data_IF_349383321493
#
_entry.id   IF_349383321493
#
_cell.length_a   1.000
_cell.length_b   1.000
_cell.length_c   1.000
_cell.angle_alpha   90.00
_cell.angle_beta   90.00
_cell.angle_gamma   90.00
#
_symmetry.space_group_name_H-M   'P 1'
#
loop_
_entity.id
_entity.type
_entity.pdbx_description
1 polymer ?
#
# COMPACT_ATOMS: atom_id res chain seq x y z
N UNK A 1 31.69 64.56 -31.71
CA UNK A 1 31.74 62.91 -32.27
C UNK A 1 33.04 62.44 -32.07
N UNK A 2 32.78 61.22 -30.96
CA UNK A 2 32.37 59.61 -31.28
C UNK A 2 33.82 59.34 -30.91
N UNK A 3 34.28 58.26 -29.84
CA UNK A 3 34.36 57.07 -29.61
C UNK A 3 35.40 56.51 -30.11
N UNK A 4 36.33 55.66 -30.04
CA UNK A 4 36.40 54.68 -28.46
C UNK A 4 37.04 54.31 -28.03
N UNK A 5 37.00 53.53 -26.31
CA UNK A 5 38.48 53.49 -26.02
C UNK A 5 37.67 51.66 -25.57
N UNK A 6 38.95 50.41 -26.01
CA UNK A 6 38.28 49.66 -25.14
C UNK A 6 39.46 49.33 -23.87
N UNK A 7 39.13 49.01 -22.96
CA UNK A 7 39.56 48.27 -21.52
C UNK A 7 39.68 46.86 -21.53
N UNK A 8 41.09 46.49 -21.24
CA UNK A 8 41.80 45.74 -20.43
C UNK A 8 40.35 44.54 -19.11
N UNK A 9 40.27 43.33 -19.86
CA UNK A 9 39.23 42.46 -18.91
C UNK A 9 40.34 42.65 -17.45
N UNK A 10 39.99 42.59 -16.67
CA UNK A 10 41.08 41.84 -15.17
C UNK A 10 39.90 40.55 -14.98
N UNK A 11 40.78 39.15 -14.35
CA UNK A 11 40.35 38.16 -14.28
C UNK A 11 39.91 38.49 -12.77
N UNK A 12 38.24 38.33 -12.38
CA UNK A 12 37.65 38.19 -11.06
C UNK A 12 38.23 36.76 -10.10
N UNK A 13 38.76 36.56 -9.56
CA UNK A 13 39.25 35.40 -7.99
C UNK A 13 37.71 35.85 -7.34
N UNK A 14 36.96 34.88 -7.95
CA UNK A 14 36.10 34.46 -6.90
C UNK A 14 36.33 33.24 -5.37
N UNK A 15 36.70 34.14 -4.36
CA UNK A 15 36.78 33.00 -3.33
C UNK A 15 35.53 32.48 -2.69
N UNK A 16 34.97 31.38 -2.83
CA UNK A 16 33.92 30.87 -2.22
C UNK A 16 34.53 30.49 -0.86
N UNK A 17 33.96 31.64 0.37
CA UNK A 17 34.01 31.27 1.94
C UNK A 17 32.68 30.49 2.39
N UNK A 18 32.76 29.31 2.87
CA UNK A 18 31.81 28.33 3.16
C UNK A 18 31.40 28.64 4.45
N UNK A 19 30.88 29.43 5.00
CA UNK A 19 29.94 29.75 6.38
C UNK A 19 29.20 28.83 6.88
N UNK A 20 29.47 27.81 7.95
CA UNK A 20 28.94 26.94 8.83
C UNK A 20 28.03 27.95 9.21
N UNK A 21 26.19 27.58 8.65
CA UNK A 21 25.38 27.74 9.44
C UNK A 21 24.82 26.70 10.53
N UNK A 22 25.20 27.34 11.99
CA UNK A 22 24.63 26.54 13.00
C UNK A 22 23.38 26.55 12.86
N UNK A 23 22.49 25.45 13.69
CA UNK A 23 21.34 24.62 13.47
C UNK A 23 20.40 25.88 14.04
N UNK A 24 19.58 26.49 13.35
CA UNK A 24 18.13 27.57 14.47
C UNK A 24 17.11 26.31 14.50
N UNK A 25 16.98 26.36 16.11
CA UNK A 25 15.79 26.02 16.44
C UNK A 25 14.56 26.24 16.17
N UNK A 26 14.25 25.44 15.37
CA UNK A 26 12.34 25.23 14.84
C UNK A 26 11.75 24.57 15.78
N UNK A 27 10.91 25.31 16.25
CA UNK A 27 9.55 24.48 17.23
C UNK A 27 8.88 22.92 16.42
N UNK A 28 8.32 22.47 17.09
CA UNK A 28 7.47 21.44 16.96
C UNK A 28 6.53 21.75 16.10
N UNK A 29 6.34 21.69 14.63
CA UNK A 29 5.35 21.38 14.09
C UNK A 29 4.47 20.01 13.92
N UNK A 30 3.92 19.44 14.45
CA UNK A 30 3.39 18.42 14.49
C UNK A 30 2.68 17.78 12.86
N UNK A 31 3.77 17.37 12.28
CA UNK A 31 4.08 16.79 11.11
C UNK A 31 3.79 15.18 11.68
N UNK A 32 2.91 14.30 11.34
CA UNK A 32 2.67 13.05 11.55
C UNK A 32 3.98 12.38 10.43
N UNK A 33 4.84 12.34 11.06
CA UNK A 33 5.95 11.92 9.68
C UNK A 33 6.37 10.42 10.25
N UNK A 34 6.38 9.73 8.85
CA UNK A 34 6.16 8.42 8.90
C UNK A 34 7.52 7.97 9.39
N UNK A 35 7.73 7.36 10.61
CA UNK A 35 9.00 7.07 10.72
C UNK A 35 9.10 5.86 9.85
N UNK A 36 10.29 5.90 9.04
CA UNK A 36 10.97 4.71 8.33
C UNK A 36 11.83 3.98 9.44
N UNK A 37 11.28 2.65 9.13
CA UNK A 37 11.90 1.41 9.55
C UNK A 37 12.19 0.41 8.95
N UNK A 38 14.10 0.33 9.15
CA UNK A 38 14.60 -0.74 8.30
C UNK A 38 13.86 -2.14 8.75
N UNK A 39 13.18 -2.70 7.98
CA UNK A 39 12.80 -4.62 8.42
C UNK A 39 14.10 -5.27 8.26
N UNK A 40 14.72 -5.20 6.85
CA UNK A 40 15.87 -6.00 6.26
C UNK A 40 16.85 -4.67 6.04
N UNK A 41 18.00 -5.54 5.87
CA UNK A 41 19.02 -4.79 5.77
C UNK A 41 20.41 -6.11 6.08
N UNK A 42 20.44 -6.60 4.64
CA UNK A 42 21.51 -7.76 4.45
C UNK A 42 22.93 -7.14 3.30
N UNK A 43 24.15 -7.31 3.19
CA UNK A 43 25.07 -6.99 2.55
C UNK A 43 25.85 -8.24 2.58
N UNK A 44 25.29 -9.78 2.82
CA UNK A 44 25.86 -10.83 3.01
C UNK A 44 27.58 -11.09 3.21
N UNK A 45 27.87 -10.08 3.93
CA UNK A 45 29.50 -9.76 4.66
C UNK A 45 30.12 -11.45 5.61
N UNK A 46 28.71 -11.89 6.11
CA UNK A 46 29.12 -13.24 6.75
C UNK A 46 29.11 -14.50 5.64
N UNK A 47 30.26 -15.33 5.95
CA UNK A 47 30.69 -16.31 5.26
C UNK A 47 29.63 -17.80 4.82
N UNK A 48 28.17 -17.59 5.96
CA UNK A 48 27.59 -17.85 5.64
C UNK A 48 25.67 -17.33 5.81
N UNK A 49 24.73 -17.80 5.43
CA UNK A 49 23.64 -17.20 5.47
C UNK A 49 23.11 -17.12 6.98
N UNK A 50 22.33 -15.94 7.65
CA UNK A 50 22.61 -15.52 8.81
C UNK A 50 21.20 -16.52 8.86
N UNK A 51 20.52 -16.60 10.33
CA UNK A 51 19.73 -17.49 10.62
C UNK A 51 18.05 -16.80 10.17
N UNK A 52 18.29 -15.18 9.48
CA UNK A 52 17.12 -14.93 9.18
C UNK A 52 16.55 -14.99 7.65
N UNK A 53 17.71 -15.59 7.05
CA UNK A 53 17.34 -16.38 5.98
C UNK A 53 17.30 -17.92 5.88
N UNK A 54 16.80 -18.41 4.64
CA UNK A 54 16.90 -19.43 4.47
C UNK A 54 16.53 -20.26 2.88
N UNK A 55 16.89 -21.15 2.43
CA UNK A 55 17.06 -21.22 0.77
C UNK A 55 15.64 -22.44 0.70
N UNK A 56 15.00 -22.45 0.33
CA UNK A 56 13.68 -22.85 -0.33
C UNK A 56 14.07 -23.93 -1.35
N UNK A 57 13.46 -25.02 -1.49
CA UNK A 57 13.57 -26.23 -2.16
C UNK A 57 15.75 -26.71 -2.78
N UNK A 58 15.84 -26.88 -1.37
CA UNK A 58 17.50 -26.57 -1.14
C UNK A 58 18.02 -27.34 -2.12
N UNK A 59 19.16 -27.57 -3.26
CA UNK A 59 20.32 -28.05 -3.60
C UNK A 59 21.47 -27.43 -3.03
N UNK A 60 22.16 -27.71 -1.65
CA UNK A 60 23.37 -27.42 -1.38
C UNK A 60 24.53 -27.13 -2.11
N UNK A 61 24.97 -25.83 -1.94
CA UNK A 61 26.16 -25.30 -2.99
C UNK A 61 25.81 -24.67 -4.07
N UNK A 62 24.58 -24.40 -3.92
CA UNK A 62 23.71 -23.32 -5.34
C UNK A 62 23.22 -21.91 -4.94
N UNK A 63 23.56 -21.90 -3.61
CA UNK A 63 23.08 -20.60 -3.16
C UNK A 63 24.09 -20.33 -1.84
N UNK A 64 24.95 -19.43 -2.18
CA UNK A 64 25.70 -19.24 -1.02
C UNK A 64 26.47 -17.75 -1.21
N UNK A 65 26.72 -17.03 0.38
CA UNK A 65 27.56 -15.87 0.14
C UNK A 65 29.05 -15.69 -0.32
N UNK A 66 28.98 -15.16 -0.74
CA UNK A 66 30.67 -14.59 -1.54
C UNK A 66 31.08 -13.36 -1.83
N UNK A 67 32.22 -12.90 -1.23
CA UNK A 67 32.98 -11.83 -1.58
C UNK A 67 31.94 -10.24 -1.12
N UNK A 68 31.30 -10.66 0.04
CA UNK A 68 29.99 -9.62 0.40
C UNK A 68 29.19 -10.01 -0.49
N UNK A 69 28.42 -10.85 -1.24
CA UNK A 69 27.87 -10.65 -1.78
C UNK A 69 26.94 -12.48 -1.65
N UNK A 70 25.30 -12.35 -1.92
CA UNK A 70 25.03 -13.29 -1.96
C UNK A 70 24.87 -13.82 -3.68
N UNK A 71 25.64 -15.21 -3.51
CA UNK A 71 25.37 -16.37 -5.02
C UNK A 71 24.37 -16.71 -5.37
N UNK A 72 23.55 -16.67 -6.30
CA UNK A 72 22.71 -17.64 -6.49
C UNK A 72 23.28 -18.08 -7.90
N UNK A 73 23.08 -19.52 -8.02
CA UNK A 73 23.49 -20.61 -9.57
C UNK A 73 22.28 -21.07 -10.21
N UNK A 74 21.98 -20.17 -11.43
CA UNK A 74 20.60 -20.62 -12.02
C UNK A 74 20.40 -21.69 -12.33
N UNK A 75 19.57 -22.35 -11.53
CA UNK A 75 19.05 -23.58 -12.59
C UNK A 75 17.93 -23.55 -13.82
N UNK A 76 17.99 -24.48 -15.00
CA UNK A 76 16.97 -24.66 -16.01
C UNK A 76 15.62 -24.87 -15.02
N UNK A 77 14.32 -24.22 -15.66
CA UNK A 77 13.40 -24.32 -15.23
C UNK A 77 12.57 -24.09 -16.27
N UNK A 78 11.64 -25.01 -16.49
CA UNK A 78 10.03 -25.03 -17.43
C UNK A 78 9.24 -23.92 -17.29
N UNK A 79 8.92 -23.20 -16.01
CA UNK A 79 8.25 -22.17 -15.74
C UNK A 79 8.88 -21.26 -15.14
N UNK A 80 8.90 -19.86 -15.04
CA UNK A 80 9.80 -18.98 -13.99
C UNK A 80 8.44 -18.57 -13.51
N UNK A 81 7.23 -18.47 -13.82
CA UNK A 81 6.11 -18.13 -12.90
C UNK A 81 5.56 -19.13 -11.66
N UNK A 82 6.58 -20.39 -11.91
CA UNK A 82 5.79 -21.40 -10.76
C UNK A 82 6.98 -21.61 -9.84
N UNK A 83 7.12 -20.15 -8.82
CA UNK A 83 7.94 -20.17 -7.97
C UNK A 83 8.44 -21.46 -7.13
N UNK A 84 7.16 -22.47 -6.87
CA UNK A 84 7.17 -23.74 -6.16
C UNK A 84 7.87 -24.94 -7.03
N UNK A 85 8.40 -24.32 -8.07
CA UNK A 85 9.58 -25.27 -9.10
C UNK A 85 10.80 -24.85 -8.77
N UNK A 86 11.31 -23.67 -8.40
CA UNK A 86 12.65 -22.56 -8.91
C UNK A 86 13.60 -23.56 -7.32
N UNK A 87 14.27 -23.94 -7.72
CA UNK A 87 15.16 -24.31 -6.82
C UNK A 87 16.27 -23.27 -6.10
N UNK A 88 16.65 -23.42 -4.89
CA UNK A 88 17.11 -22.21 -4.39
C UNK A 88 16.51 -20.92 -4.54
N UNK A 89 15.37 -20.71 -3.86
CA UNK A 89 15.09 -19.53 -3.52
C UNK A 89 15.24 -19.16 -2.23
N UNK A 90 15.91 -17.67 -2.20
CA UNK A 90 16.68 -17.22 -1.10
C UNK A 90 15.39 -16.59 -0.31
N UNK A 91 14.64 -16.61 0.95
CA UNK A 91 13.66 -16.51 1.62
C UNK A 91 13.82 -15.17 3.19
N UNK A 92 13.86 -14.25 3.12
CA UNK A 92 13.86 -13.62 4.24
C UNK A 92 12.31 -14.12 5.19
N UNK A 93 12.73 -14.46 6.50
CA UNK A 93 11.79 -15.36 7.36
C UNK A 93 10.89 -14.80 7.69
N UNK A 94 11.29 -13.64 7.76
CA UNK A 94 10.11 -12.38 8.70
C UNK A 94 9.23 -11.61 8.13
N UNK A 95 8.18 -11.41 8.25
CA UNK A 95 7.24 -10.55 7.50
C UNK A 95 7.79 -9.43 7.10
N UNK A 96 7.31 -8.93 5.97
CA UNK A 96 7.87 -7.42 5.85
C UNK A 96 6.51 -6.49 6.66
N UNK A 97 6.08 -6.07 7.48
CA UNK A 97 5.17 -5.07 8.04
C UNK A 97 5.18 -3.99 7.94
N UNK A 98 4.67 -3.38 7.33
CA UNK A 98 4.40 -1.52 6.60
C UNK A 98 3.31 -1.65 6.03
N UNK A 99 2.34 -0.34 6.34
CA UNK A 99 1.69 0.49 5.32
C UNK A 99 2.03 0.53 3.24
N UNK A 100 3.62 1.13 4.09
CA UNK A 100 4.24 1.37 2.59
C UNK A 100 5.49 0.52 2.65
N UNK A 101 6.09 -0.18 1.74
CA UNK A 101 7.39 -1.36 2.26
C UNK A 101 7.92 -0.72 1.06
N UNK A 102 8.76 -0.12 1.03
CA UNK A 102 10.41 0.10 -0.56
C UNK A 102 11.06 -1.72 -0.36
N UNK A 103 10.94 -2.47 -0.98
CA UNK A 103 12.57 -3.30 -1.03
C UNK A 103 12.77 -3.17 -2.91
N UNK A 104 14.17 -3.15 -2.42
CA UNK A 104 15.25 -2.90 -2.76
C UNK A 104 16.29 -4.29 -2.55
N UNK A 105 17.10 -4.61 -4.03
CA UNK A 105 17.82 -5.11 -4.18
C UNK A 105 19.04 -4.69 -5.25
N UNK A 106 20.44 -5.04 -5.02
CA UNK A 106 20.94 -4.72 -6.13
C UNK A 106 22.01 -5.53 -6.68
N UNK A 107 21.31 -6.14 -8.11
CA UNK A 107 21.90 -7.13 -8.62
C UNK A 107 22.53 -7.13 -10.23
N UNK A 108 23.58 -8.39 -9.69
CA UNK A 108 24.09 -8.13 -11.16
C UNK A 108 24.45 -9.34 -11.49
N UNK A 109 24.54 -9.54 -13.00
CA UNK A 109 24.21 -10.73 -14.00
C UNK A 109 24.33 -10.48 -15.67
N UNK A 110 24.93 -10.98 -15.82
CA UNK A 110 25.43 -11.97 -17.31
C UNK A 110 24.08 -12.32 -18.09
N UNK A 111 23.62 -11.96 -18.84
CA UNK A 111 22.34 -12.48 -19.16
C UNK A 111 22.68 -12.76 -20.58
N UNK A 112 23.38 -14.44 -20.73
CA UNK A 112 23.14 -14.98 -21.61
C UNK A 112 22.24 -15.67 -22.78
N UNK A 113 21.69 -16.02 -21.75
CA UNK A 113 20.76 -16.85 -23.24
C UNK A 113 19.15 -16.56 -22.14
N UNK A 114 17.70 -17.31 -22.68
CA UNK A 114 16.44 -17.24 -22.42
C UNK A 114 16.57 -17.39 -21.10
N UNK A 115 15.17 -16.44 -20.29
CA UNK A 115 15.10 -17.31 -19.13
C UNK A 115 16.05 -16.50 -17.94
N UNK A 116 17.02 -16.51 -18.45
CA UNK A 116 18.27 -16.23 -17.14
C UNK A 116 18.17 -14.75 -16.81
N UNK A 117 18.22 -15.04 -15.40
CA UNK A 117 18.03 -13.57 -14.74
C UNK A 117 18.12 -13.96 -13.33
N UNK A 118 17.79 -12.56 -12.44
CA UNK A 118 17.45 -12.88 -11.34
C UNK A 118 15.75 -11.86 -10.74
N UNK A 119 15.71 -11.93 -9.76
CA UNK A 119 14.21 -11.71 -9.33
C UNK A 119 14.49 -10.40 -7.91
N UNK A 120 13.59 -9.54 -7.55
CA UNK A 120 12.82 -9.28 -6.65
C UNK A 120 11.60 -9.63 -6.53
N UNK A 121 11.43 -10.23 -5.10
CA UNK A 121 10.17 -11.00 -4.91
C UNK A 121 9.17 -10.44 -3.86
N UNK A 122 7.98 -10.15 -3.85
CA UNK A 122 7.24 -10.14 -2.74
C UNK A 122 6.10 -10.68 -2.82
N UNK A 123 6.46 -11.62 -1.20
CA UNK A 123 5.79 -13.07 -1.61
C UNK A 123 4.97 -13.57 -0.52
N UNK A 124 3.54 -13.75 -0.60
CA UNK A 124 2.68 -14.17 0.19
C UNK A 124 2.32 -15.62 0.44
N UNK A 125 2.26 -16.78 -0.92
CA UNK A 125 2.07 -18.06 -1.05
C UNK A 125 2.17 -17.82 -2.57
N UNK A 126 2.11 -19.46 -3.06
CA UNK A 126 2.25 -19.56 -4.77
C UNK A 126 1.09 -19.01 -5.35
N UNK A 127 0.04 -18.27 -4.80
CA UNK A 127 -0.69 -18.03 -5.79
C UNK A 127 -1.10 -16.16 -5.81
N UNK A 128 -0.20 -15.57 -4.81
CA UNK A 128 -0.48 -14.49 -4.21
C UNK A 128 1.17 -13.91 -4.32
N UNK A 129 1.67 -13.24 -5.28
CA UNK A 129 3.06 -12.42 -5.26
C UNK A 129 3.21 -11.28 -6.09
N UNK A 130 3.79 -10.54 -6.17
CA UNK A 130 4.66 -9.48 -7.09
C UNK A 130 6.27 -9.45 -7.01
N UNK A 131 6.75 -9.78 -8.19
CA UNK A 131 7.91 -10.00 -8.75
C UNK A 131 8.18 -8.69 -9.15
N UNK A 132 9.61 -8.30 -9.69
CA UNK A 132 10.30 -7.61 -10.46
C UNK A 132 11.37 -8.04 -10.61
N UNK A 133 11.18 -8.74 -12.25
CA UNK A 133 12.52 -9.44 -12.46
C UNK A 133 13.66 -9.00 -13.48
N UNK A 134 14.83 -8.96 -13.57
CA UNK A 134 16.05 -8.96 -14.96
C UNK A 134 16.12 -10.04 -15.42
N UNK A 135 15.72 -10.39 -16.64
CA UNK A 135 15.85 -11.68 -17.39
C UNK A 135 16.32 -11.45 -18.59
N UNK A 136 16.66 -12.53 -19.33
CA UNK A 136 16.80 -12.18 -20.89
C UNK A 136 15.17 -13.20 -21.18
N UNK A 137 14.70 -12.92 -22.72
CA UNK A 137 13.37 -13.15 -23.17
C UNK A 137 13.72 -13.27 -24.72
N UNK A 138 12.78 -14.07 -25.61
CA UNK A 138 13.53 -14.26 -26.82
C UNK A 138 12.20 -13.69 -27.87
N UNK A 139 12.37 -12.44 -28.66
CA UNK A 139 11.96 -11.32 -29.34
C UNK A 139 12.49 -11.48 -31.05
N UNK A 140 11.59 -12.57 -31.89
CA UNK A 140 11.73 -12.40 -33.25
C UNK A 140 13.40 -12.96 -33.35
N UNK A 141 13.04 -14.38 -32.54
CA UNK A 141 14.84 -15.06 -32.48
C UNK A 141 15.89 -13.92 -31.90
N UNK A 142 15.93 -12.73 -31.57
CA UNK A 142 16.97 -12.43 -30.73
C UNK A 142 16.77 -12.57 -29.18
N UNK A 143 17.91 -12.63 -28.73
CA UNK A 143 17.79 -12.11 -27.10
C UNK A 143 17.69 -10.96 -27.28
N UNK A 144 16.83 -10.65 -25.55
CA UNK A 144 16.57 -8.99 -25.82
C UNK A 144 16.09 -8.95 -24.00
N UNK A 145 17.17 -7.95 -23.59
CA UNK A 145 17.06 -8.43 -21.94
C UNK A 145 15.97 -7.38 -21.27
N UNK A 146 15.31 -7.57 -20.34
CA UNK A 146 13.98 -6.93 -20.31
C UNK A 146 13.68 -6.90 -18.69
N UNK A 147 13.16 -6.32 -18.52
CA UNK A 147 12.62 -5.86 -16.86
C UNK A 147 10.68 -6.21 -16.80
N UNK A 148 10.56 -7.07 -16.04
CA UNK A 148 9.13 -7.61 -15.80
C UNK A 148 8.50 -7.31 -14.95
N UNK A 149 7.58 -6.93 -14.40
CA UNK A 149 6.67 -6.70 -13.52
C UNK A 149 5.66 -7.83 -13.43
N UNK A 150 5.85 -8.81 -12.60
CA UNK A 150 4.69 -9.87 -12.63
C UNK A 150 4.11 -9.74 -11.37
N UNK A 151 2.49 -9.61 -11.54
CA UNK A 151 1.45 -9.92 -10.27
C UNK A 151 0.72 -11.26 -10.47
N UNK A 152 1.24 -11.93 -9.35
CA UNK A 152 -0.01 -13.24 -9.50
C UNK A 152 -1.17 -12.84 -8.02
N UNK A 153 -2.05 -13.25 -8.12
CA UNK A 153 -3.22 -13.26 -7.34
C UNK A 153 -4.43 -13.28 -6.87
N UNK A 154 -4.76 -14.53 -6.39
CA UNK A 154 -5.98 -14.85 -6.75
C UNK A 154 -6.10 -15.88 -7.90
N UNK A 155 -5.47 -16.57 -8.48
CA UNK A 155 -4.91 -16.91 -9.44
C UNK A 155 -5.03 -16.36 -10.68
N UNK A 156 -5.22 -15.36 -10.65
CA UNK A 156 -5.21 -14.41 -12.21
C UNK A 156 -4.07 -13.72 -12.38
N UNK A 157 -2.62 -13.63 -13.20
CA UNK A 157 -1.49 -12.84 -13.54
C UNK A 157 -1.54 -11.84 -14.29
N UNK A 158 -1.04 -11.01 -14.42
CA UNK A 158 -0.65 -8.77 -14.91
C UNK A 158 0.73 -9.14 -14.79
N UNK A 159 1.16 -8.82 -16.19
CA UNK A 159 2.27 -8.55 -16.29
C UNK A 159 2.73 -7.33 -16.91
N UNK A 160 3.77 -6.64 -17.00
CA UNK A 160 4.16 -5.28 -17.21
C UNK A 160 5.81 -5.91 -17.43
N UNK A 161 5.95 -5.23 -19.08
CA UNK A 161 7.39 -5.42 -19.91
C UNK A 161 7.96 -4.55 -20.02
N UNK A 162 9.47 -3.97 -19.80
CA UNK A 162 10.01 -2.81 -20.26
C UNK A 162 11.18 -3.35 -20.95
N UNK A 163 12.01 -2.86 -22.13
CA UNK A 163 12.92 -3.33 -23.05
C UNK A 163 14.05 -2.61 -22.21
N UNK A 164 14.75 -3.30 -21.82
CA UNK A 164 16.19 -2.33 -21.39
C UNK A 164 17.19 -2.76 -22.68
N UNK A 165 17.59 -3.23 -23.00
CA UNK A 165 18.41 -4.12 -24.32
C UNK A 165 18.31 -5.05 -25.20
N UNK A 166 19.48 -5.17 -26.37
CA UNK A 166 19.02 -6.45 -27.18
C UNK A 166 20.55 -7.16 -27.04
N UNK A 167 20.67 -8.13 -27.35
CA UNK A 167 21.90 -9.35 -27.16
C UNK A 167 22.45 -9.69 -26.06
N UNK A 168 22.88 -10.74 -25.89
CA UNK A 168 23.75 -11.47 -25.01
C UNK A 168 24.55 -10.13 -24.15
N UNK A 169 24.76 -9.97 -22.62
CA UNK A 169 25.47 -8.60 -22.27
C UNK A 169 26.93 -8.49 -22.37
N UNK A 170 27.42 -9.71 -22.47
CA UNK A 170 28.98 -9.55 -22.67
C UNK A 170 29.59 -9.56 -21.36
N UNK A 171 29.29 -8.73 -20.85
CA UNK A 171 29.99 -8.44 -18.95
C UNK A 171 28.49 -8.78 -18.50
N UNK A 172 29.06 -8.72 -16.87
CA UNK A 172 27.92 -8.43 -16.14
C UNK A 172 27.15 -7.45 -15.70
N UNK A 173 25.98 -6.96 -15.91
CA UNK A 173 25.42 -6.04 -16.08
C UNK A 173 24.94 -5.54 -14.51
N UNK A 174 25.02 -4.23 -14.14
CA UNK A 174 24.76 -3.77 -12.40
C UNK A 174 23.40 -3.15 -12.59
N UNK A 175 22.40 -3.45 -11.78
CA UNK A 175 21.24 -2.84 -11.47
C UNK A 175 20.37 -2.86 -10.01
N UNK A 176 20.35 -2.16 -9.92
CA UNK A 176 19.11 -2.07 -8.86
C UNK A 176 17.86 -2.45 -8.68
N UNK A 177 16.66 -3.10 -8.53
CA UNK A 177 15.73 -3.27 -8.71
C UNK A 177 15.11 -3.22 -7.55
N UNK A 178 13.89 -2.18 -7.69
CA UNK A 178 13.08 -1.67 -6.67
C UNK A 178 11.68 -1.81 -6.84
N UNK A 179 10.87 -2.42 -6.11
CA UNK A 179 9.17 -2.59 -5.46
C UNK A 179 8.93 -1.96 -3.83
N UNK A 180 7.81 -1.00 -4.57
CA UNK A 180 7.51 -0.04 -3.38
C UNK A 180 5.49 -0.60 -3.42
N UNK A 181 5.28 -1.15 -2.49
CA UNK A 181 4.30 -1.04 -1.74
C UNK A 181 3.55 -0.24 -1.23
N UNK A 182 2.22 0.74 -1.41
CA UNK A 182 1.04 1.14 -1.16
C UNK A 182 0.20 0.90 -0.59
N UNK A 183 -0.30 0.56 0.52
CA UNK A 183 -1.63 -0.07 0.28
C UNK A 183 -1.74 -1.04 -0.47
N UNK A 184 -2.61 -1.04 -1.54
CA UNK A 184 -2.79 -2.27 -2.55
C UNK A 184 -2.31 -2.16 -3.87
N UNK A 185 -1.26 -0.80 -4.05
CA UNK A 185 -0.65 -0.67 -5.09
C UNK A 185 0.84 -0.81 -5.00
N UNK A 186 1.73 -1.63 -6.39
CA UNK A 186 2.91 -2.24 -6.30
C UNK A 186 3.41 -1.52 -7.72
N UNK A 187 4.60 -0.64 -7.48
CA UNK A 187 5.14 -0.37 -8.02
C UNK A 187 6.71 -0.21 -8.25
N UNK A 188 6.96 -0.99 -9.62
CA UNK A 188 8.13 -1.03 -9.65
C UNK A 188 8.95 -0.35 -10.97
N UNK A 189 10.78 -0.08 -10.22
CA UNK A 189 11.31 0.80 -10.51
C UNK A 189 12.48 0.12 -10.64
N UNK A 190 13.73 0.45 -11.63
CA UNK A 190 15.14 0.28 -11.78
C UNK A 190 15.90 1.64 -11.69
N UNK A 191 16.85 1.21 -10.73
CA UNK A 191 17.96 2.54 -10.32
C UNK A 191 19.55 1.94 -11.17
N UNK A 192 19.99 2.16 -12.30
CA UNK A 192 21.31 1.56 -12.98
C UNK A 192 22.50 3.20 -13.06
N UNK A 193 23.49 2.57 -12.38
CA UNK A 193 24.32 3.44 -11.94
C UNK A 193 25.27 4.14 -13.60
N UNK A 194 25.37 5.01 -13.63
CA UNK A 194 25.45 6.11 -14.90
C UNK A 194 26.74 6.73 -14.84
N UNK A 195 27.86 6.25 -15.14
CA UNK A 195 29.10 6.84 -15.45
C UNK A 195 29.93 7.21 -13.72
N UNK A 196 30.33 8.32 -13.17
CA UNK A 196 31.08 8.39 -12.06
C UNK A 196 29.89 8.05 -10.77
N UNK A 197 30.62 7.49 -9.44
CA UNK A 197 30.23 7.10 -8.16
C UNK A 197 28.34 7.65 -7.71
N UNK A 198 27.62 7.31 -7.38
CA UNK A 198 26.62 8.32 -7.08
C UNK A 198 25.89 8.65 -7.71
N UNK A 199 25.82 8.54 -9.59
CA UNK A 199 24.58 9.24 -10.19
C UNK A 199 24.21 7.80 -10.67
N UNK A 200 23.06 7.66 -10.70
CA UNK A 200 21.79 6.58 -10.75
C UNK A 200 20.44 7.24 -12.06
N UNK A 201 20.71 6.15 -12.64
CA UNK A 201 19.15 6.55 -13.82
C UNK A 201 18.09 5.79 -13.33
N UNK A 202 17.18 6.52 -12.67
CA UNK A 202 15.87 5.66 -12.59
C UNK A 202 14.96 5.48 -13.30
N UNK A 203 14.35 4.82 -13.26
CA UNK A 203 13.29 4.45 -14.78
C UNK A 203 11.92 2.90 -13.61
N UNK A 204 10.90 3.82 -13.99
CA UNK A 204 9.84 3.34 -13.45
C UNK A 204 9.33 1.93 -14.79
N UNK A 205 9.04 0.72 -14.83
CA UNK A 205 9.09 -0.21 -14.66
C UNK A 205 7.42 -0.56 -15.02
N UNK A 206 6.86 -0.40 -14.55
CA UNK A 206 5.25 -0.29 -14.31
C UNK A 206 4.51 -0.71 -12.27
N UNK A 207 3.21 -0.60 -12.84
CA UNK A 207 2.44 -0.60 -11.71
C UNK A 207 1.11 -1.51 -11.96
N UNK A 208 0.81 -2.28 -10.70
CA UNK A 208 0.00 -3.30 -10.47
C UNK A 208 -0.56 -2.90 -8.92
N UNK A 209 -1.94 -3.52 -9.42
CA UNK A 209 -2.88 -3.99 -7.93
C UNK A 209 -2.85 -5.16 -7.54
N UNK A 210 -2.55 -5.36 -5.98
CA UNK A 210 -3.25 -6.72 -5.64
C UNK A 210 -3.66 -6.38 -4.03
N UNK A 211 -4.67 -6.22 -3.99
CA UNK A 211 -5.61 -6.03 -2.72
C UNK A 211 -5.47 -7.48 -1.63
N UNK A 212 -5.48 -7.25 -0.69
CA UNK A 212 -4.91 -8.34 0.33
C UNK A 212 -3.49 -8.98 0.26
N UNK A 213 -2.48 -8.40 -0.30
CA UNK A 213 -1.15 -9.46 -0.18
C UNK A 213 -0.61 -8.44 0.88
N UNK A 214 -0.85 -8.79 1.94
CA UNK A 214 -0.51 -8.15 3.18
C UNK A 214 1.04 -8.81 3.76
N UNK A 215 0.69 -10.48 4.28
CA UNK A 215 1.85 -10.87 5.02
C UNK A 215 3.03 -11.23 4.39
N UNK A 216 4.15 -9.98 3.21
CA UNK A 216 4.67 -10.10 2.65
C UNK A 216 6.26 -10.84 3.10
N UNK A 217 7.14 -11.88 2.00
CA UNK A 217 7.76 -12.29 2.75
C UNK A 217 8.38 -11.74 1.22
N UNK A 218 10.02 -11.70 1.73
CA UNK A 218 10.85 -11.40 0.77
C UNK A 218 12.00 -12.53 -0.21
N UNK A 219 11.69 -12.73 -1.33
CA UNK A 219 12.42 -13.59 -2.08
C UNK A 219 13.47 -12.86 -3.10
N UNK A 220 14.23 -13.47 -3.09
CA UNK A 220 15.45 -13.45 -4.09
C UNK A 220 15.52 -14.87 -4.92
N UNK A 221 15.47 -14.68 -5.97
CA UNK A 221 14.95 -15.52 -6.84
C UNK A 221 16.27 -15.32 -8.37
N UNK A 222 16.95 -16.46 -8.62
CA UNK A 222 17.47 -16.78 -9.82
C UNK A 222 17.21 -17.94 -10.12
N UNK A 223 16.98 -17.66 -11.88
CA UNK A 223 16.78 -18.73 -13.01
C UNK A 223 17.69 -19.00 -14.30
N UNK A 224 17.49 -20.15 -14.82
CA UNK A 224 17.16 -19.86 -16.19
C UNK A 224 16.27 -20.85 -16.91
N UNK A 225 15.90 -20.72 -18.42
CA UNK A 225 14.89 -21.24 -19.24
C UNK A 225 15.82 -22.54 -19.67
N UNK A 226 15.17 -23.51 -19.43
CA UNK A 226 15.21 -25.15 -19.88
C UNK A 226 16.09 -24.86 -21.30
N UNK A 227 16.72 -25.36 -21.79
CA UNK A 227 17.80 -24.95 -23.02
C UNK A 227 16.62 -26.05 -24.07
N UNK A 228 16.20 -25.81 -25.02
CA UNK A 228 15.17 -26.79 -25.35
C UNK A 228 15.72 -27.80 -26.57
N UNK A 229 17.36 -27.79 -26.19
CA UNK A 229 17.99 -29.07 -26.83
C UNK A 229 19.52 -29.14 -26.35
N UNK A 230 20.15 -28.64 -25.39
CA UNK A 230 21.60 -28.52 -25.07
C UNK A 230 21.81 -29.49 -24.44
N UNK A 231 23.07 -30.44 -24.32
CA UNK A 231 23.71 -31.25 -22.89
C UNK A 231 23.56 -30.33 -22.11
N UNK A 232 23.33 -30.65 -20.73
CA UNK A 232 23.55 -29.99 -19.45
C UNK A 232 24.85 -29.62 -19.34
N UNK A 233 25.82 -30.68 -19.85
CA UNK A 233 27.22 -30.47 -19.46
C UNK A 233 28.36 -29.62 -20.27
N UNK A 234 27.60 -28.76 -20.75
CA UNK A 234 28.25 -28.04 -21.52
C UNK A 234 28.17 -26.31 -21.02
N UNK A 235 27.20 -25.88 -19.94
CA UNK A 235 27.30 -24.12 -19.79
C UNK A 235 27.14 -24.25 -18.42
N UNK A 236 27.66 -23.82 -17.90
CA UNK A 236 28.34 -22.81 -16.49
C UNK A 236 27.73 -21.70 -16.77
N UNK A 237 26.64 -21.54 -16.48
CA UNK A 237 26.18 -20.03 -15.98
C UNK A 237 26.72 -19.17 -15.22
N UNK A 238 27.43 -17.84 -15.65
CA UNK A 238 27.94 -17.04 -14.19
C UNK A 238 26.25 -16.66 -13.58
N UNK A 239 26.83 -16.97 -11.94
CA UNK A 239 25.86 -17.37 -11.14
C UNK A 239 25.51 -15.61 -11.00
N UNK A 240 23.63 -15.46 -10.59
CA UNK A 240 23.53 -13.91 -10.37
C UNK A 240 23.88 -13.86 -8.67
N UNK A 241 24.31 -12.72 -9.10
CA UNK A 241 24.69 -12.10 -7.01
C UNK A 241 23.67 -10.59 -7.10
N UNK A 242 23.47 -11.00 -6.02
CA UNK A 242 22.71 -10.04 -4.54
C UNK A 242 23.69 -8.99 -3.45
N UNK A 243 23.44 -8.16 -3.48
CA UNK A 243 23.83 -7.07 -2.56
C UNK A 243 22.95 -5.92 -2.00
N UNK A 244 23.09 -5.21 -0.78
CA UNK A 244 22.67 -3.62 -0.54
C UNK A 244 21.24 -4.50 -0.50
N UNK A 245 20.62 -5.47 -0.30
CA UNK A 245 19.34 -5.69 0.19
C UNK A 245 18.37 -5.50 1.42
N UNK A 246 17.81 -4.13 1.18
CA UNK A 246 17.10 -3.77 2.18
C UNK A 246 15.68 -3.76 2.04
N UNK A 247 15.16 -3.82 2.93
CA UNK A 247 13.60 -3.16 2.95
C UNK A 247 13.24 -2.30 4.21
N UNK A 248 11.97 -1.72 4.02
CA UNK A 248 11.68 -0.46 4.86
C UNK A 248 10.30 -0.33 4.95
N UNK A 249 10.13 -0.36 5.55
CA UNK A 249 8.38 0.05 6.59
C UNK A 249 8.35 1.14 6.65
N UNK A 250 7.33 1.63 6.63
CA UNK A 250 6.96 2.68 6.91
C UNK A 250 5.50 2.04 7.56
N UNK A 251 5.53 2.57 9.30
CA UNK A 251 4.06 2.92 9.85
C UNK A 251 3.44 4.35 9.84
N UNK A 252 1.91 4.46 9.65
CA UNK A 252 1.88 6.13 10.69
C UNK A 252 1.57 5.27 12.26
N UNK A 253 2.27 5.96 12.91
CA UNK A 253 1.60 5.54 14.38
C UNK A 253 0.35 6.93 14.32
N UNK A 254 -0.99 6.98 13.42
CA UNK A 254 -1.54 7.57 13.73
C UNK A 254 -3.16 6.91 14.46
N UNK A 255 -2.60 6.80 15.84
CA UNK A 255 -3.54 5.95 16.07
C UNK A 255 -4.71 6.83 16.84
N UNK A 256 -5.60 6.51 16.82
CA UNK A 256 -7.00 7.09 18.15
C UNK A 256 -6.09 6.85 19.30
N UNK A 257 -6.24 8.49 19.53
CA UNK A 257 -5.37 8.80 21.15
C UNK A 257 -6.29 8.02 22.25
N UNK A 258 -6.16 7.81 23.43
CA UNK A 258 -7.29 6.54 24.57
C UNK A 258 -8.40 7.58 24.47
N UNK A 259 -9.63 6.62 24.77
CA UNK A 259 -10.70 7.62 24.64
C UNK A 259 -11.09 8.39 25.73
N UNK A 260 -11.47 10.09 25.61
CA UNK A 260 -11.34 10.69 26.95
C UNK A 260 -11.93 10.17 27.97
N UNK A 261 -11.50 10.74 28.95
CA UNK A 261 -11.58 10.19 30.44
C UNK A 261 -13.07 10.47 30.52
N UNK A 262 -14.13 11.86 30.52
CA UNK A 262 -15.21 12.09 30.25
C UNK A 262 -16.35 11.09 29.58
N UNK A 263 -15.46 9.75 28.45
CA UNK A 263 -16.26 9.11 28.36
C UNK A 263 -16.39 7.83 28.62
N UNK A 264 -17.11 6.87 28.27
CA UNK A 264 -17.61 5.69 28.97
C UNK A 264 -16.91 4.56 27.84
N UNK A 265 -16.22 3.76 27.26
CA UNK A 265 -16.31 3.20 26.27
C UNK A 265 -17.53 1.66 26.39
N UNK A 266 -18.85 1.82 25.48
CA UNK A 266 -19.74 1.17 25.58
C UNK A 266 -19.05 -0.12 24.96
N UNK A 267 -18.49 -0.07 23.48
CA UNK A 267 -18.05 -0.59 22.92
C UNK A 267 -16.83 -0.40 21.86
N UNK A 268 -15.85 -1.10 22.11
CA UNK A 268 -14.48 -0.60 21.07
C UNK A 268 -13.91 -2.05 20.91
N UNK A 269 -13.09 -2.26 19.65
CA UNK A 269 -13.00 -3.18 18.61
C UNK A 269 -11.50 -2.84 17.99
N UNK A 270 -10.12 -3.35 18.54
CA UNK A 270 -9.73 -3.31 16.99
C UNK A 270 -9.68 -4.61 16.10
N UNK A 271 -9.75 -3.87 15.04
CA UNK A 271 -10.21 -4.69 13.77
C UNK A 271 -9.29 -5.75 13.74
N UNK A 272 -7.63 -5.59 14.27
CA UNK A 272 -6.90 -6.88 13.62
C UNK A 272 -6.95 -8.10 14.77
N UNK A 273 -7.92 -8.00 15.32
CA UNK A 273 -8.51 -8.99 16.28
C UNK A 273 -9.67 -9.87 16.05
N UNK A 274 -9.22 -10.51 14.97
CA UNK A 274 -10.28 -11.11 13.56
C UNK A 274 -11.65 -12.21 14.43
N UNK A 275 -10.99 -12.38 15.53
CA UNK A 275 -11.70 -13.43 16.24
C UNK A 275 -13.22 -12.44 17.10
N UNK A 276 -12.68 -11.71 17.76
CA UNK A 276 -13.50 -9.85 18.06
C UNK A 276 -14.38 -9.75 16.92
N UNK A 277 -13.58 -9.65 16.15
CA UNK A 277 -14.21 -9.22 14.54
C UNK A 277 -15.62 -10.24 14.02
N UNK A 278 -14.83 -11.84 14.43
CA UNK A 278 -16.04 -12.97 13.59
C UNK A 278 -17.25 -12.72 14.66
N UNK A 279 -16.90 -12.64 15.91
CA UNK A 279 -18.41 -12.81 17.11
C UNK A 279 -19.09 -11.17 17.11
N UNK A 280 -18.22 -9.96 16.91
CA UNK A 280 -18.93 -9.01 17.50
C UNK A 280 -20.01 -8.10 15.43
N UNK A 281 -19.49 -8.28 14.34
CA UNK A 281 -19.92 -8.56 13.21
C UNK A 281 -20.37 -9.59 12.28
N UNK A 282 -21.02 -8.68 11.25
CA UNK A 282 -21.63 -9.71 10.18
C UNK A 282 -21.31 -8.52 8.93
N UNK A 283 -20.79 -9.71 8.13
CA UNK A 283 -20.46 -8.95 6.42
C UNK A 283 -21.91 -9.40 5.81
N UNK A 284 -22.55 -8.22 5.27
CA UNK A 284 -23.61 -8.55 5.05
C UNK A 284 -23.38 -8.27 2.97
N UNK A 285 -23.79 -9.44 2.18
CA UNK A 285 -23.64 -9.79 0.90
C UNK A 285 -21.83 -9.73 0.39
N UNK A 286 -21.47 -10.82 1.11
CA UNK A 286 -19.99 -10.87 1.02
C UNK A 286 -19.53 -11.68 -0.23
N UNK A 287 -18.55 -10.91 -0.77
CA UNK A 287 -17.72 -10.95 -1.99
C UNK A 287 -16.67 -11.11 -1.93
N UNK A 288 -16.13 -12.49 -2.35
CA UNK A 288 -14.38 -12.82 -2.40
C UNK A 288 -13.75 -11.72 -3.45
N UNK A 289 -12.54 -11.28 -2.35
CA UNK A 289 -11.63 -10.40 -3.27
C UNK A 289 -12.34 -9.06 -3.35
N UNK A 290 -12.64 -8.53 -2.43
CA UNK A 290 -13.12 -7.34 -1.97
C UNK A 290 -13.49 -7.05 -0.32
N UNK A 291 -12.75 -8.54 0.35
CA UNK A 291 -12.99 -8.06 1.91
C UNK A 291 -11.67 -9.42 1.88
N UNK A 292 -10.91 -7.97 3.10
CA UNK A 292 -9.63 -9.30 3.51
C UNK A 292 -9.54 -8.96 5.05
N UNK A 293 -9.47 -10.03 5.75
CA UNK A 293 -9.15 -10.12 7.51
C UNK A 293 -7.96 -10.37 8.11
N UNK A 294 -6.96 -10.86 7.21
CA UNK A 294 -6.18 -11.46 7.59
C UNK A 294 -5.30 -10.79 8.92
N UNK A 295 -5.18 -9.22 8.17
CA UNK A 295 -4.49 -8.18 8.99
C UNK A 295 -5.29 -6.92 9.66
N UNK A 296 -7.00 -7.53 9.89
CA UNK A 296 -7.98 -6.82 10.22
C UNK A 296 -8.13 -6.21 8.83
N UNK A 297 -9.78 -5.83 9.31
CA UNK A 297 -10.45 -4.88 8.04
C UNK A 297 -10.28 -4.19 6.79
N UNK A 298 -10.34 -5.36 5.83
CA UNK A 298 -9.92 -4.39 4.60
C UNK A 298 -11.37 -4.58 3.82
N UNK A 299 -11.64 -3.56 3.10
CA UNK A 299 -12.59 -3.58 2.11
C UNK A 299 -12.34 -2.98 0.62
N UNK A 300 -12.28 -3.61 -0.30
CA UNK A 300 -12.12 -3.01 -1.78
C UNK A 300 -13.37 -2.55 -2.13
N UNK A 301 -13.77 -1.10 -2.72
CA UNK A 301 -14.74 -0.22 -2.76
C UNK A 301 -14.89 -0.84 -4.40
N UNK A 302 -16.57 -1.07 -4.63
CA UNK A 302 -17.09 -1.91 -5.71
C UNK A 302 -18.26 -0.81 -5.92
N UNK A 303 -18.85 -1.33 -6.93
CA UNK A 303 -20.43 -0.75 -7.39
C UNK A 303 -21.29 -1.11 -6.18
N UNK A 304 -21.94 -0.22 -5.58
CA UNK A 304 -22.96 -0.24 -5.03
C UNK A 304 -23.81 1.30 -4.47
N UNK A 305 -24.85 1.35 -4.14
CA UNK A 305 -26.09 2.46 -4.20
C UNK A 305 -26.50 1.82 -2.69
N UNK A 306 -25.72 3.07 -1.56
CA UNK A 306 -26.73 2.87 -0.32
C UNK A 306 -27.80 3.16 -0.18
N UNK A 307 -28.84 2.37 0.43
CA UNK A 307 -30.75 1.74 0.33
C UNK A 307 -30.96 1.35 -1.27
N UNK A 308 -29.98 1.06 -1.51
CA UNK A 308 -30.49 0.97 -3.41
C UNK A 308 -30.71 -0.81 -3.07
N UNK A 309 -32.02 -1.56 -3.15
CA UNK A 309 -32.48 -2.99 -2.93
C UNK A 309 -31.67 -4.06 -4.39
N UNK A 310 -31.60 -3.18 -5.58
CA UNK A 310 -31.37 -4.12 -7.17
C UNK A 310 -29.21 -3.65 -6.63
N UNK A 311 -29.12 -2.84 -6.27
CA UNK A 311 -27.89 -2.41 -6.69
C UNK A 311 -27.12 -2.14 -5.11
N UNK A 312 -26.74 -3.05 -3.85
CA UNK A 312 -26.78 -2.74 -3.17
C UNK A 312 -25.33 -2.18 -2.80
N UNK A 313 -24.75 -1.50 -1.99
CA UNK A 313 -22.96 -1.80 -0.99
C UNK A 313 -22.60 -3.38 -1.00
N UNK A 314 -21.41 -3.90 -1.39
CA UNK A 314 -21.44 -5.01 -1.21
C UNK A 314 -20.55 -5.28 0.28
N UNK A 315 -19.86 -5.97 0.98
CA UNK A 315 -19.54 -6.03 1.79
C UNK A 315 -19.36 -5.16 2.89
N UNK A 316 -20.74 -4.92 3.30
CA UNK A 316 -21.11 -3.70 4.17
C UNK A 316 -21.03 -4.61 5.42
N UNK A 317 -20.31 -3.95 6.35
CA UNK A 317 -19.38 -4.90 7.77
C UNK A 317 -20.99 -3.92 8.78
N UNK A 318 -21.49 -4.51 9.64
CA UNK A 318 -22.38 -4.35 10.12
C UNK A 318 -21.54 -4.61 11.62
N UNK A 319 -22.00 -3.73 12.75
CA UNK A 319 -21.46 -4.55 14.17
C UNK A 319 -23.24 -4.92 14.59
N UNK A 320 -23.37 -6.52 15.47
CA UNK A 320 -23.89 -6.90 15.90
C UNK A 320 -24.77 -6.87 17.39
N UNK A 321 -24.10 -5.14 17.29
CA UNK A 321 -24.13 -4.66 19.06
C UNK A 321 -25.62 -3.85 19.01
N UNK A 322 -26.55 -3.64 19.37
CA UNK A 322 -27.64 -2.26 20.01
C UNK A 322 -26.50 -1.64 20.42
N UNK A 323 -26.52 -0.50 19.63
CA UNK A 323 -26.01 1.29 20.27
C UNK A 323 -27.05 1.17 21.24
N UNK A 324 -26.06 2.01 22.73
CA UNK A 324 -26.35 3.23 23.95
C UNK A 324 -28.25 3.69 23.50
N UNK A 325 -28.44 3.49 24.38
CA UNK A 325 -29.91 4.11 24.91
C UNK A 325 -29.58 5.76 24.77
N UNK A 326 -29.91 6.62 24.38
CA UNK A 326 -29.97 8.66 24.63
C UNK A 326 -28.47 8.54 23.71
N UNK A 327 -27.46 10.24 24.13
CA UNK A 327 -26.74 10.27 23.47
C UNK A 327 -25.40 9.17 23.29
N UNK A 328 -24.74 9.09 22.12
CA UNK A 328 -23.71 8.60 21.94
C UNK A 328 -22.74 9.06 21.04
N UNK A 329 -21.41 8.49 21.50
CA UNK A 329 -20.39 8.75 20.38
C UNK A 329 -20.07 7.59 19.22
N UNK A 330 -19.55 7.32 18.24
CA UNK A 330 -19.46 6.40 17.36
C UNK A 330 -18.02 7.05 16.32
N UNK A 331 -16.94 6.55 16.77
CA UNK A 331 -16.10 6.95 16.51
C UNK A 331 -14.92 5.51 15.18
N UNK A 332 -14.20 5.82 14.30
CA UNK A 332 -13.86 4.91 12.89
C UNK A 332 -12.76 5.78 12.65
N UNK A 333 -11.47 4.74 12.95
CA UNK A 333 -10.42 5.07 12.06
C UNK A 333 -10.53 4.20 11.33
N UNK A 334 -9.97 5.21 9.50
CA UNK A 334 -9.66 4.18 8.03
C UNK A 334 -8.82 4.73 7.81
N UNK A 335 -7.95 4.10 7.21
CA UNK A 335 -6.84 4.03 6.09
C UNK A 335 -7.65 4.05 4.55
N UNK A 336 -7.49 4.92 3.63
CA UNK A 336 -8.31 5.32 2.57
C UNK A 336 -7.10 5.16 1.64
N UNK A 337 -7.26 4.45 0.63
CA UNK A 337 -6.45 4.87 -0.67
C UNK A 337 -7.54 4.62 -1.75
N UNK A 338 -7.92 5.99 -2.61
CA UNK A 338 -8.62 6.04 -3.22
C UNK A 338 -8.06 6.29 -5.04
N UNK A 339 -8.68 5.00 -5.37
CA UNK A 339 -8.07 4.57 -6.94
C UNK A 339 -9.16 5.35 -8.37
N UNK A 340 -10.37 5.60 -7.60
CA UNK A 340 -11.27 6.32 -9.10
C UNK A 340 -11.62 7.70 -8.06
N UNK A 341 -12.05 8.21 -9.18
CA UNK A 341 -13.00 9.43 -8.91
C UNK A 341 -14.56 9.41 -8.16
N UNK A 342 -14.82 7.80 -8.21
CA UNK A 342 -16.52 7.63 -7.70
C UNK A 342 -16.05 6.68 -6.55
N UNK A 343 -14.96 6.94 -5.72
CA UNK A 343 -14.40 6.39 -4.49
C UNK A 343 -15.29 6.79 -3.26
N UNK A 344 -15.90 6.28 -2.53
CA UNK A 344 -16.75 6.62 -0.89
C UNK A 344 -16.55 5.43 0.00
N UNK A 345 -15.72 5.68 1.04
CA UNK A 345 -15.81 5.25 2.46
C UNK A 345 -16.40 6.37 3.16
N UNK A 346 -16.76 5.54 4.68
CA UNK A 346 -17.07 6.01 5.69
C UNK A 346 -17.62 4.93 6.56
N UNK A 347 -18.49 5.71 7.55
CA UNK A 347 -19.64 4.98 8.54
C UNK A 347 -21.13 5.33 8.37
N UNK A 348 -22.02 4.31 8.45
CA UNK A 348 -22.98 4.29 8.46
C UNK A 348 -24.48 4.57 9.97
N UNK A 349 -25.11 5.44 9.96
CA UNK A 349 -26.10 4.38 11.14
C UNK A 349 -27.05 3.78 9.84
N UNK A 350 -27.57 2.91 10.16
CA UNK A 350 -28.96 2.12 9.94
C UNK A 350 -30.12 1.79 10.72
N UNK A 351 -31.05 2.60 10.77
CA UNK A 351 -32.26 2.02 11.13
C UNK A 351 -33.33 1.08 10.66
N UNK A 352 -34.28 1.15 11.15
CA UNK A 352 -35.55 0.55 10.57
C UNK A 352 -36.19 1.34 9.45
N UNK A 353 -36.81 0.40 8.59
CA UNK A 353 -37.98 1.33 7.58
C UNK A 353 -37.44 1.92 6.14
N UNK A 354 -36.02 1.62 5.97
CA UNK A 354 -34.74 2.18 5.31
C UNK A 354 -34.40 3.81 5.57
N UNK A 355 -34.53 3.99 6.34
CA UNK A 355 -33.76 5.34 6.92
C UNK A 355 -32.23 4.94 7.80
N UNK A 356 -31.31 6.22 6.83
CA UNK A 356 -30.16 5.82 6.86
C UNK A 356 -29.11 6.98 7.38
N UNK A 357 -28.09 7.08 8.14
CA UNK A 357 -27.12 8.54 8.11
C UNK A 357 -26.01 7.96 7.57
N UNK A 358 -25.25 8.33 6.64
CA UNK A 358 -23.99 8.01 6.01
C UNK A 358 -23.05 9.34 6.29
N UNK A 359 -21.82 8.91 7.15
CA UNK A 359 -20.42 10.19 7.10
C UNK A 359 -19.68 9.44 6.43
N UNK A 360 -19.04 10.25 5.64
CA UNK A 360 -18.32 9.49 4.52
C UNK A 360 -17.20 10.63 3.79
N UNK A 361 -15.88 9.97 3.09
CA UNK A 361 -15.30 11.03 2.25
C UNK A 361 -15.48 10.38 0.77
N UNK A 362 -16.08 10.94 0.29
CA UNK A 362 -15.78 11.24 -1.38
C UNK A 362 -15.46 11.55 -2.52
N UNK A 363 -14.25 11.21 -3.37
CA UNK A 363 -14.16 11.31 -4.77
C UNK A 363 -14.94 11.96 -5.20
N UNK A 364 -14.89 13.33 -5.99
CA UNK A 364 -16.34 13.76 -6.84
C UNK A 364 -15.33 13.76 -7.92
N UNK A 365 -15.74 13.04 -9.10
CA UNK A 365 -15.91 13.36 -10.77
C UNK A 365 -15.95 14.67 -11.11
N UNK A 366 -15.10 14.97 -12.12
CA UNK A 366 -15.22 16.07 -12.76
C UNK A 366 -14.79 17.61 -12.72
N UNK A 367 -14.46 17.61 -11.47
CA UNK A 367 -14.16 18.92 -10.24
C UNK A 367 -12.64 18.62 -9.75
N UNK A 368 -11.29 18.89 -10.66
CA UNK A 368 -10.28 18.65 -10.36
C UNK A 368 -10.12 19.78 -8.92
N UNK A 369 -10.68 20.76 -8.93
CA UNK A 369 -10.60 21.97 -7.97
C UNK A 369 -11.55 21.50 -6.58
N UNK A 370 -12.23 20.42 -6.20
CA UNK A 370 -12.97 19.91 -5.07
C UNK A 370 -12.29 18.91 -4.65
N UNK A 371 -12.10 18.09 -5.02
CA UNK A 371 -11.08 16.85 -4.62
C UNK A 371 -11.80 15.73 -4.02
N UNK A 372 -11.45 15.04 -3.11
CA UNK A 372 -11.88 14.25 -2.27
C UNK A 372 -12.62 14.81 -0.87
N UNK A 373 -13.94 14.83 -0.43
CA UNK A 373 -14.07 15.21 0.74
C UNK A 373 -15.28 14.62 1.33
N UNK A 374 -15.52 15.65 2.52
CA UNK A 374 -16.60 14.64 3.58
C UNK A 374 -17.82 15.17 3.51
N UNK A 375 -18.54 14.37 3.53
CA UNK A 375 -19.96 14.32 3.42
C UNK A 375 -20.81 14.13 4.73
N UNK A 376 -22.00 14.55 4.83
CA UNK A 376 -23.08 13.55 5.49
C UNK A 376 -23.95 13.27 4.72
N UNK A 377 -24.42 12.68 4.74
CA UNK A 377 -25.86 11.98 3.62
C UNK A 377 -27.10 11.46 4.23
N UNK A 378 -28.29 11.76 4.32
CA UNK A 378 -29.29 11.43 5.38
C UNK A 378 -30.16 10.83 4.14
N UNK A 379 -30.80 9.36 4.41
CA UNK A 379 -32.44 8.86 3.68
C UNK A 379 -33.22 8.58 4.63
N UNK A 380 -34.09 9.34 3.84
CA UNK A 380 -35.47 9.06 4.48
C UNK A 380 -36.59 8.40 4.09
N UNK A 381 -37.13 7.82 4.14
CA UNK A 381 -38.52 7.11 3.36
C UNK A 381 -38.10 7.04 1.26
N UNK A 382 -36.51 6.32 1.20
CA UNK A 382 -36.21 6.07 -0.12
C UNK A 382 -35.46 7.04 -0.61
N UNK A 383 -36.06 8.57 0.25
CA UNK A 383 -35.21 9.66 -0.49
C UNK A 383 -34.31 9.90 0.22
N UNK A 384 -32.73 10.32 -0.82
CA UNK A 384 -31.63 11.02 0.46
C UNK A 384 -31.11 12.46 -0.20
N UNK A 385 -30.30 12.96 0.67
CA UNK A 385 -30.34 14.26 0.55
C UNK A 385 -28.71 14.14 0.95
N UNK A 386 -27.44 14.28 0.27
CA UNK A 386 -26.46 14.52 0.69
C UNK A 386 -25.71 16.03 0.83
N UNK A 387 -25.18 16.38 1.84
CA UNK A 387 -24.34 17.63 2.21
C UNK A 387 -22.86 17.40 2.42
N UNK A 388 -22.24 18.06 1.07
CA UNK A 388 -20.82 18.10 1.47
C UNK A 388 -20.02 19.43 2.66
N UNK A 389 -19.12 18.69 3.24
CA UNK A 389 -18.55 20.04 4.26
C UNK A 389 -17.98 21.42 3.69
N UNK A 390 -18.79 22.44 4.11
CA UNK A 390 -18.16 23.63 3.28
C UNK A 390 -16.59 23.67 3.67
N UNK A 391 -15.63 23.33 4.48
CA UNK A 391 -14.34 23.41 5.00
C UNK A 391 -13.38 22.97 3.90
N UNK A 392 -12.46 23.87 3.88
CA UNK A 392 -11.46 22.91 3.32
C UNK A 392 -10.50 21.75 3.61
N UNK A 393 -10.46 21.80 5.11
CA UNK A 393 -9.55 21.15 6.14
C UNK A 393 -10.20 19.42 5.77
N UNK A 394 -11.39 19.59 5.18
CA UNK A 394 -11.72 18.50 5.07
C UNK A 394 -11.72 17.68 3.42
N UNK A 395 -11.22 18.34 2.51
CA UNK A 395 -10.81 18.03 1.58
C UNK A 395 -9.18 17.27 1.48
N UNK A 396 -8.58 16.38 0.91
CA UNK A 396 -7.59 15.71 0.20
C UNK A 396 -7.39 15.91 -1.26
N UNK A 397 -6.32 15.80 -2.13
CA UNK A 397 -5.81 15.57 -3.11
C UNK A 397 -5.11 14.11 -3.25
N UNK A 398 -4.23 13.81 -2.14
CA UNK A 398 -3.33 12.60 -1.93
C UNK A 398 -4.53 11.67 -2.16
N UNK A 399 -4.16 10.53 -2.58
CA UNK A 399 -4.39 9.43 -3.06
C UNK A 399 -4.65 8.55 -1.93
N UNK A 400 -3.54 8.07 -1.16
CA UNK A 400 -3.83 7.51 0.60
C UNK A 400 -4.16 8.33 1.32
N UNK A 401 -4.90 8.24 2.37
CA UNK A 401 -4.43 9.21 3.55
C UNK A 401 -5.53 8.19 4.73
N UNK A 402 -5.41 9.06 6.06
CA UNK A 402 -6.24 8.67 7.09
C UNK A 402 -6.94 9.37 7.12
N UNK A 403 -8.54 9.03 7.80
CA UNK A 403 -9.74 9.47 8.20
C UNK A 403 -10.52 9.26 9.67
N UNK A 404 -10.72 9.70 10.51
CA UNK A 404 -11.10 9.42 11.40
C UNK A 404 -12.42 10.03 11.62
N UNK A 405 -13.67 9.16 11.73
CA UNK A 405 -15.02 9.81 11.61
C UNK A 405 -15.41 9.66 12.54
N UNK A 406 -16.49 10.77 12.83
CA UNK A 406 -17.11 11.02 14.26
C UNK A 406 -18.45 10.88 14.02
N UNK A 407 -19.49 10.08 14.94
CA UNK A 407 -20.87 10.62 14.69
C UNK A 407 -21.01 10.46 15.89
N UNK A 408 -21.65 11.92 16.28
CA UNK A 408 -22.40 12.03 18.08
C UNK A 408 -23.85 12.16 17.80
N UNK A 409 -24.74 11.44 18.27
CA UNK A 409 -26.13 10.81 18.99
C UNK A 409 -26.11 12.31 20.11
N UNK A 410 -26.98 13.25 19.98
CA UNK A 410 -27.28 14.19 21.34
C UNK A 410 -29.03 14.11 21.02
N UNK A 411 -29.65 14.99 21.98
CA UNK A 411 -31.04 14.71 21.88
C UNK A 411 -31.93 15.49 20.31
N UNK A 412 -31.32 15.85 19.92
CA UNK A 412 -31.80 16.64 18.51
C UNK A 412 -31.72 16.39 17.49
N UNK A 413 -30.30 15.16 17.47
CA UNK A 413 -30.43 14.48 16.15
C UNK A 413 -28.59 14.36 16.29
N UNK A 414 -28.30 13.87 15.11
CA UNK A 414 -26.70 13.64 14.67
C UNK A 414 -26.03 14.92 13.82
N UNK A 415 -24.88 14.41 14.94
CA UNK A 415 -23.67 15.72 14.40
C UNK A 415 -22.59 15.22 13.58
N UNK A 416 -22.06 15.18 12.80
CA UNK A 416 -21.07 14.97 12.25
C UNK A 416 -19.41 15.38 11.84
N UNK A 417 -18.47 14.92 12.32
CA UNK A 417 -17.46 14.98 12.08
C UNK A 417 -15.88 14.04 11.83
N UNK A 418 -14.94 14.93 10.70
CA UNK A 418 -14.14 13.59 10.24
C UNK A 418 -13.10 14.91 11.05
N UNK A 419 -12.08 13.89 11.22
CA UNK A 419 -10.28 14.30 11.05
C UNK A 419 -10.02 13.61 9.68
N UNK A 420 -8.80 14.69 9.14
CA UNK A 420 -8.49 14.18 7.76
C UNK A 420 -7.04 14.35 8.14
N UNK A 421 -6.19 13.47 7.67
CA UNK A 421 -4.76 13.20 8.37
C UNK A 421 -4.58 13.70 9.21
N UNK A 422 -5.05 13.65 10.17
CA UNK A 422 -4.80 14.42 12.09
C UNK A 422 -4.65 16.14 11.86
N UNK A 423 -5.04 16.45 11.18
CA UNK A 423 -5.32 18.11 10.96
C UNK A 423 -6.19 18.89 12.15
N UNK A 424 -6.88 17.59 12.68
CA UNK A 424 -8.03 18.11 14.25
C UNK A 424 -9.52 17.67 13.09
N UNK A 425 -10.41 18.08 14.48
CA UNK A 425 -11.74 18.01 14.22
C UNK A 425 -12.75 19.06 13.25
N UNK A 426 -13.42 18.22 12.16
CA UNK A 426 -14.01 19.28 11.61
C UNK A 426 -15.43 18.82 11.27
N UNK A 427 -16.20 19.73 11.54
CA UNK A 427 -17.80 19.41 11.67
C UNK A 427 -18.25 19.54 10.37
N UNK A 428 -18.35 18.00 9.49
CA UNK A 428 -19.02 17.97 8.50
C UNK A 428 -20.69 18.47 8.28
N UNK A 429 -21.61 18.07 9.43
CA UNK A 429 -22.79 18.52 9.18
C UNK A 429 -23.77 18.32 10.48
N UNK A 430 -24.75 18.34 10.05
CA UNK A 430 -26.02 18.07 11.24
C UNK A 430 -27.42 17.57 10.43
N UNK A 431 -28.06 16.46 11.30
CA UNK A 431 -29.34 16.21 10.91
C UNK A 431 -30.20 15.66 11.86
N UNK A 432 -31.25 16.27 11.60
CA UNK A 432 -32.61 15.57 12.44
C UNK A 432 -33.19 14.79 11.81
N UNK A 433 -32.65 13.23 12.18
CA UNK A 433 -32.95 12.28 11.58
C UNK A 433 -33.59 10.72 12.84
N UNK A 434 -34.62 10.59 12.99
CA UNK A 434 -34.89 9.65 14.24
C UNK A 434 -35.05 8.64 13.00
N UNK A 435 -34.14 7.15 13.95
CA UNK A 435 -33.28 6.06 13.63
C UNK A 435 -33.98 5.16 15.41
N UNK A 436 -34.89 4.47 14.67
CA UNK A 436 -35.13 3.37 15.09
C UNK A 436 -34.09 1.88 15.44
N UNK A 437 -33.75 1.80 16.69
CA UNK A 437 -32.67 1.16 17.26
C UNK A 437 -31.59 1.05 16.04
N UNK A 438 -30.72 2.03 15.93
CA UNK A 438 -30.08 1.96 14.76
C UNK A 438 -28.85 1.06 15.56
N UNK A 439 -27.85 0.78 13.97
CA UNK A 439 -27.03 -0.07 14.33
C UNK A 439 -25.74 0.54 12.99
N UNK A 440 -24.88 0.63 13.30
CA UNK A 440 -23.03 0.78 13.07
C UNK A 440 -23.19 -0.10 12.24
N UNK A 441 -22.43 0.78 10.50
CA UNK A 441 -22.12 -0.25 9.57
C UNK A 441 -20.58 0.45 8.87
N UNK A 442 -19.80 -0.04 8.32
CA UNK A 442 -18.70 0.30 8.15
C UNK A 442 -18.45 -0.12 6.28
N UNK A 443 -18.57 0.77 5.49
CA UNK A 443 -18.56 0.50 4.05
C UNK A 443 -17.50 1.47 3.11
N UNK A 444 -17.24 0.89 2.22
CA UNK A 444 -16.31 1.24 1.03
C UNK A 444 -17.13 1.10 -0.33
N UNK A 445 -17.42 1.96 -0.99
CA UNK A 445 -18.01 1.58 -2.51
C UNK A 445 -17.12 2.89 -3.40
N UNK A 446 -17.90 2.18 -4.71
CA UNK A 446 -17.37 3.01 -5.91
C UNK A 446 -18.92 3.49 -6.17
N UNK A 447 -19.14 4.77 -6.95
CA UNK A 447 -20.54 5.35 -6.72
C UNK A 447 -21.21 5.15 -8.14
N UNK A 448 -19.91 4.94 -9.19
CA UNK A 448 -20.37 4.73 -10.92
C UNK A 448 -19.87 3.87 -11.71
N UNK A 449 -18.88 3.30 -11.17
CA UNK A 449 -17.74 1.87 -11.70
C UNK A 449 -18.71 0.91 -11.69
N UNK A 450 -18.96 0.54 -12.71
CA UNK A 450 -19.83 -1.09 -12.90
C UNK A 450 -18.79 -2.50 -12.93
N UNK A 451 -17.32 -2.52 -12.84
CA UNK A 451 -16.41 -3.49 -12.41
C UNK A 451 -15.76 -3.83 -13.17
N UNK A 452 -15.29 -2.22 -13.38
CA UNK A 452 -13.60 -3.05 -14.78
C UNK A 452 -12.38 -2.60 -13.66
N UNK A 453 -12.75 -1.44 -12.70
CA UNK A 453 -11.51 -1.17 -12.23
C UNK A 453 -11.57 -1.20 -10.71
N UNK A 454 -11.15 -2.25 -9.78
CA UNK A 454 -11.23 -2.01 -8.00
C UNK A 454 -11.25 -0.44 -7.44
N UNK A 455 -12.33 -0.11 -7.09
CA UNK A 455 -11.97 1.27 -6.35
C UNK A 455 -10.85 1.15 -5.34
N UNK A 456 -11.19 2.32 -4.18
CA UNK A 456 -10.86 2.72 -3.18
C UNK A 456 -10.38 1.37 -2.39
N UNK A 457 -8.68 0.74 -1.83
CA UNK A 457 -8.78 0.00 -0.86
C UNK A 457 -9.02 0.79 0.26
N UNK A 458 -9.72 0.28 1.52
CA UNK A 458 -9.73 1.04 2.76
C UNK A 458 -9.36 -0.37 3.79
N UNK A 459 -8.24 0.10 4.72
CA UNK A 459 -8.69 -0.83 5.83
C UNK A 459 -8.85 0.27 6.98
N UNK A 460 -9.77 -0.73 8.20
CA UNK A 460 -10.62 -0.24 9.13
C UNK A 460 -9.70 -0.47 10.35
N UNK A 461 -8.89 0.07 11.13
CA UNK A 461 -7.96 0.21 12.56
C UNK A 461 -8.85 -0.05 13.68
N UNK A 462 -9.80 0.95 14.09
CA UNK A 462 -10.32 0.65 15.34
C UNK A 462 -11.67 0.98 15.32
N UNK A 463 -12.80 0.66 16.03
CA UNK A 463 -13.97 1.36 15.98
C UNK A 463 -14.98 1.30 17.74
N UNK A 464 -14.66 2.44 18.23
CA UNK A 464 -15.44 2.92 19.09
C UNK A 464 -16.80 3.40 19.61
N UNK A 465 -17.63 3.27 20.38
CA UNK A 465 -18.96 3.65 21.01
C UNK A 465 -18.38 3.40 22.06
N UNK A 466 -19.03 5.37 22.39
CA UNK A 466 -18.96 6.17 23.67
C UNK A 466 -20.09 6.57 24.00
N UNK A 467 -20.51 6.60 25.76
CA UNK A 467 -21.59 7.04 25.87
C UNK A 467 -21.24 8.62 27.14
N UNK A 468 -21.88 9.14 27.50
CA UNK A 468 -21.25 10.50 28.70
C UNK A 468 -21.36 9.33 29.72
N UNK A 469 -20.53 9.54 30.50
CA UNK A 469 -20.25 9.10 31.60
C UNK A 469 -21.01 9.45 32.83
N UNK A 470 -22.15 8.20 32.71
CA UNK A 470 -23.27 9.14 34.19
C UNK A 470 -22.91 9.39 35.36
N UNK A 471 -23.36 10.98 36.09
CA UNK A 471 -22.96 11.06 36.86
C UNK A 471 -22.30 10.08 38.31
N UNK A 472 -21.25 9.68 38.73
CA UNK A 472 -20.27 9.35 39.26
C UNK A 472 -21.43 8.76 40.57
N UNK A 473 -22.12 7.75 40.97
CA UNK A 473 -22.78 7.42 41.95
C UNK A 473 -22.02 7.65 43.16
N UNK A 474 -21.98 8.18 44.20
CA UNK A 474 -20.89 8.23 44.97
C UNK A 474 -21.66 6.70 46.04
N UNK A 475 -20.85 5.92 46.80
CA UNK A 475 -21.46 5.01 47.05
C UNK A 475 -22.45 5.24 48.06
#
# INVERSE_FOLDING_TARGET
MSCQRRATSGTLLLLLTVAFATPVAADDDAASEFRARDLVRETFTLDHLSSDWEVLFHDPDHAYPADGRLRIDPEPVTDWEALHRIPNLVRYRFPLAGRRITARARLEVAIDAPGHGGALVLYQDDQNWVELAFRGEREGGELVRVLRLTRRFGGETETRVRRHGRGASGQRERITLVLEREGDSFRALMEIPMGPPGVLRRGVVGEVSAPGLGDLQLILKAARAEPASVPLDAQAHPGVLFDDVVAVGFSADAGLGDAPESLRVAFATDFRDTASFRRDFTVMRPQSGSLALEDGLELVARYGIPGDRWTPVRNLVVLNRPLPRGSFDVEVEVDATFTSPHDDVGIMLYGEKGNALYVGHWSIPGKAEDGRRAYLRTVAGGSGQTRFSPDPATRTDVEATTLVFRLERNERGYVAWVDVAGRGWVRVGEAELELVEPRVGLFARSARDRGTVPGAGVRFARLWVMTEAGPAGRP
#
